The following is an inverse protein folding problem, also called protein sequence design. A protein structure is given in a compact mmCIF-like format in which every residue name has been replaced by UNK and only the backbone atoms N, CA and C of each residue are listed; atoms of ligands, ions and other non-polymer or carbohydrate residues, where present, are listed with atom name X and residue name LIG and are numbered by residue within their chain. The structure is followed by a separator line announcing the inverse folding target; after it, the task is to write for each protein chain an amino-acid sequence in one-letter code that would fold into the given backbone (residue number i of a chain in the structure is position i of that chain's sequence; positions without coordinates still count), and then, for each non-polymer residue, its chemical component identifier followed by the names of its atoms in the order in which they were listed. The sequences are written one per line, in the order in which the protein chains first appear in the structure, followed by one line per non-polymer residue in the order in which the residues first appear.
data_IF_052070969933
#
_entry.id   IF_052070969933
#
_cell.length_a   1.000
_cell.length_b   1.000
_cell.length_c   1.000
_cell.angle_alpha   90.00
_cell.angle_beta   90.00
_cell.angle_gamma   90.00
#
_symmetry.space_group_name_H-M   'P 1'
#
loop_
_entity.id
_entity.type
_entity.pdbx_description
1 polymer ?
#
# COMPACT_ATOMS: atom_id res chain seq x y z
N UNK A 1 -19.67 3.11 16.81
CA UNK A 1 -19.09 2.36 15.92
C UNK A 1 -19.76 3.50 14.58
N UNK A 2 -19.03 3.93 13.75
CA UNK A 2 -19.52 4.76 13.03
C UNK A 2 -19.87 4.40 11.27
N UNK A 3 -19.33 3.35 11.08
CA UNK A 3 -19.74 2.32 10.58
C UNK A 3 -18.82 1.51 10.22
N UNK A 4 -18.98 0.63 8.81
CA UNK A 4 -18.55 -1.00 7.97
C UNK A 4 -18.48 -0.89 7.00
N UNK A 5 -17.12 -0.93 6.36
CA UNK A 5 -16.82 -1.20 4.55
C UNK A 5 -16.43 -2.23 4.43
N UNK A 6 -16.44 -2.56 3.65
CA UNK A 6 -16.18 -3.59 2.71
C UNK A 6 -15.92 -3.82 1.06
N UNK A 7 -15.20 -4.29 0.69
CA UNK A 7 -14.26 -4.07 -0.61
C UNK A 7 -13.95 -5.25 -1.06
N UNK A 8 -14.16 -5.92 -2.29
CA UNK A 8 -13.33 -7.08 -2.92
C UNK A 8 -13.30 -6.91 -4.00
N UNK A 9 -11.80 -6.89 -4.37
CA UNK A 9 -11.65 -6.11 -5.87
C UNK A 9 -11.03 -7.77 -6.51
N UNK A 10 -11.35 -7.88 -7.83
CA UNK A 10 -10.84 -9.10 -8.86
C UNK A 10 -9.45 -8.40 -8.66
N UNK A 11 -8.45 -9.09 -8.64
CA UNK A 11 -6.96 -8.95 -9.70
C UNK A 11 -7.20 -9.22 -10.97
N UNK A 12 -7.49 -10.51 -11.48
CA UNK A 12 -7.93 -9.87 -12.79
C UNK A 12 -8.43 -8.73 -13.77
N UNK A 13 -9.07 -8.21 -13.24
CA UNK A 13 -9.83 -6.92 -13.49
C UNK A 13 -9.01 -5.65 -13.32
N UNK A 14 -8.09 -5.57 -12.31
CA UNK A 14 -7.27 -5.08 -11.71
C UNK A 14 -6.75 -4.90 -12.79
N UNK A 15 -5.52 -6.17 -12.96
CA UNK A 15 -4.33 -6.27 -13.69
C UNK A 15 -4.98 -5.63 -15.35
N UNK A 16 -6.05 -5.50 -15.64
CA UNK A 16 -6.39 -4.61 -16.92
C UNK A 16 -6.38 -3.55 -16.88
N UNK A 17 -6.98 -2.99 -15.72
CA UNK A 17 -6.49 -1.54 -15.32
C UNK A 17 -5.24 -0.89 -15.12
N UNK A 18 -4.29 -1.93 -14.61
CA UNK A 18 -2.61 -1.64 -14.70
C UNK A 18 -2.59 -1.72 -16.12
N UNK A 19 -2.62 -2.81 -16.63
CA UNK A 19 -1.90 -2.62 -18.32
C UNK A 19 -2.58 -1.57 -19.22
N UNK A 20 -3.69 -1.04 -18.92
CA UNK A 20 -3.50 -0.30 -20.05
C UNK A 20 -3.57 1.29 -19.70
N UNK A 21 -3.22 1.41 -18.04
CA UNK A 21 -3.30 3.13 -17.15
C UNK A 21 -1.51 3.08 -17.71
N UNK A 22 -0.73 1.95 -17.20
CA UNK A 22 0.58 1.60 -16.27
C UNK A 22 -0.27 2.09 -14.71
N UNK A 23 1.09 1.51 -13.87
CA UNK A 23 1.19 1.51 -12.74
C UNK A 23 1.35 3.01 -11.94
N UNK A 24 2.68 3.56 -12.77
CA UNK A 24 2.21 5.25 -12.18
C UNK A 24 0.94 6.67 -12.26
N UNK A 25 0.66 6.03 -13.06
CA UNK A 25 -0.40 7.07 -13.68
C UNK A 25 -1.78 6.42 -12.27
N UNK A 26 -2.18 4.57 -12.22
CA UNK A 26 -2.37 4.47 -10.77
C UNK A 26 -2.28 4.48 -9.67
N UNK A 27 -0.95 4.12 -9.28
CA UNK A 27 -0.24 5.78 -8.24
C UNK A 27 -0.73 6.52 -7.67
N UNK A 28 -0.11 7.69 -8.47
CA UNK A 28 -0.69 9.06 -8.46
C UNK A 28 -2.12 8.93 -8.32
N UNK A 29 -3.03 8.30 -8.44
CA UNK A 29 -4.29 8.45 -7.94
C UNK A 29 -5.00 7.66 -6.62
N UNK A 30 -4.37 6.32 -6.45
CA UNK A 30 -4.36 6.00 -5.04
C UNK A 30 -3.55 6.33 -3.73
N UNK A 31 -2.32 6.02 -4.05
CA UNK A 31 -1.20 6.55 -2.93
C UNK A 31 -1.34 7.77 -2.71
N UNK A 32 -1.48 8.39 -1.28
CA UNK A 32 -1.04 10.05 -0.53
C UNK A 32 0.57 9.94 -0.92
N UNK A 33 1.15 11.10 -0.68
CA UNK A 33 2.57 11.20 -1.18
C UNK A 33 3.59 10.30 -0.68
N UNK A 34 3.18 10.26 0.47
CA UNK A 34 3.95 8.95 1.88
C UNK A 34 4.14 7.66 0.79
N UNK A 35 3.28 7.33 0.72
CA UNK A 35 2.63 5.41 -0.04
C UNK A 35 3.16 5.99 -1.29
N UNK A 36 3.36 7.25 -2.04
CA UNK A 36 3.75 6.94 -3.53
C UNK A 36 5.08 6.92 -3.49
N UNK A 37 5.74 7.50 -2.51
CA UNK A 37 7.25 7.59 -2.30
C UNK A 37 7.76 6.03 -2.27
N UNK A 38 7.11 5.37 -1.10
CA UNK A 38 7.08 3.62 -0.68
C UNK A 38 6.92 2.63 -2.32
N UNK A 39 5.99 3.35 -3.14
CA UNK A 39 5.34 2.54 -4.37
C UNK A 39 7.12 3.04 -5.20
N UNK A 40 7.09 3.61 -5.87
CA UNK A 40 8.75 4.25 -6.14
C UNK A 40 10.14 3.80 -5.69
N UNK A 41 10.27 2.97 -4.32
CA UNK A 41 11.22 2.32 -3.87
C UNK A 41 11.17 0.27 -4.60
N UNK A 42 9.75 0.82 -4.82
CA UNK A 42 9.50 -0.69 -5.16
C UNK A 42 10.08 -1.13 -6.73
N UNK A 43 10.18 -0.20 -7.88
CA UNK A 43 11.17 -0.28 -8.82
C UNK A 43 12.64 -0.21 -8.88
N UNK A 44 12.83 0.53 -7.58
CA UNK A 44 14.82 0.51 -7.20
C UNK A 44 14.83 -0.73 -6.78
N UNK A 45 14.51 -1.37 -5.34
CA UNK A 45 14.93 -2.06 -4.35
C UNK A 45 15.09 -3.37 -5.18
N UNK A 46 16.34 -3.97 -5.56
CA UNK A 46 17.62 -5.15 -5.54
C UNK A 46 16.97 -5.90 -4.09
N UNK A 47 16.21 -7.26 -4.14
CA UNK A 47 15.65 -8.21 -3.61
C UNK A 47 17.08 -8.46 -2.10
N UNK A 48 16.64 -8.20 -0.90
CA UNK A 48 17.48 -8.53 0.28
C UNK A 48 17.64 -10.30 -0.32
N UNK A 49 18.06 -10.67 -0.57
CA UNK A 49 18.60 -12.32 -0.38
C UNK A 49 18.13 -13.03 0.64
N UNK A 50 16.97 -13.34 1.03
CA UNK A 50 16.36 -14.42 2.22
C UNK A 50 17.34 -15.68 2.23
N UNK A 51 18.96 -15.78 2.94
CA UNK A 51 19.22 -16.63 2.94
C UNK A 51 20.79 -16.62 2.88
N UNK A 52 21.88 -15.78 2.68
CA UNK A 52 22.99 -16.51 2.49
C UNK A 52 23.83 -15.73 4.14
N UNK A 53 24.16 -16.79 4.38
CA UNK A 53 25.27 -16.99 6.28
C UNK A 53 25.87 -16.07 6.27
N UNK A 54 26.47 -16.23 7.46
CA UNK A 54 27.62 -15.47 8.45
C UNK A 54 28.97 -15.82 7.67
N UNK A 55 29.88 -15.11 7.37
CA UNK A 55 31.16 -15.42 6.43
C UNK A 55 31.96 -16.39 7.69
N UNK A 56 32.09 -17.35 7.79
CA UNK A 56 32.88 -18.23 8.37
C UNK A 56 34.05 -18.57 7.18
N UNK A 57 35.33 -19.02 7.27
CA UNK A 57 36.33 -18.77 7.02
C UNK A 57 36.58 -19.60 5.77
N UNK A 58 37.57 -19.45 4.84
CA UNK A 58 38.62 -20.47 4.10
C UNK A 58 38.34 -21.32 3.31
N UNK A 59 38.34 -21.13 1.73
CA UNK A 59 39.40 -21.78 0.91
C UNK A 59 39.51 -21.24 -0.42
N UNK A 60 41.03 -21.19 -0.73
CA UNK A 60 41.23 -21.13 -2.18
C UNK A 60 41.13 -22.28 -3.07
N UNK A 61 40.88 -21.97 -4.07
CA UNK A 61 41.34 -22.48 -5.45
C UNK A 61 40.69 -22.29 -6.86
N UNK A 62 42.34 -22.01 -7.73
CA UNK A 62 42.20 -21.53 -8.92
C UNK A 62 41.17 -22.27 -10.35
N UNK A 63 40.82 -21.65 -11.36
CA UNK A 63 41.31 -21.89 -12.58
C UNK A 63 39.91 -22.32 -13.71
N UNK A 64 39.49 -21.33 -14.67
CA UNK A 64 38.44 -21.95 -15.61
C UNK A 64 37.79 -21.20 -16.52
N UNK A 65 38.40 -20.86 -17.73
CA UNK A 65 37.86 -19.78 -18.74
C UNK A 65 36.85 -20.27 -19.32
N UNK A 66 35.83 -19.73 -20.01
CA UNK A 66 35.00 -19.82 -20.43
C UNK A 66 33.05 -19.58 -20.12
N UNK A 67 32.56 -17.94 -20.51
CA UNK A 67 31.41 -18.61 -21.84
C UNK A 67 31.02 -16.99 -21.10
N UNK A 68 30.99 -16.20 -22.25
CA UNK A 68 30.08 -14.81 -22.08
C UNK A 68 28.57 -15.33 -22.93
N UNK A 69 27.58 -15.33 -22.07
CA UNK A 69 26.52 -15.42 -22.17
C UNK A 69 25.13 -16.21 -21.59
N UNK A 70 25.16 -15.57 -20.36
CA UNK A 70 24.17 -15.52 -19.01
C UNK A 70 23.62 -14.68 -18.63
N UNK A 71 23.49 -13.40 -19.77
CA UNK A 71 22.87 -12.33 -18.82
C UNK A 71 21.43 -11.73 -18.88
N UNK A 72 21.00 -12.67 -19.95
CA UNK A 72 19.39 -12.59 -20.66
C UNK A 72 18.14 -13.06 -19.25
N UNK A 73 18.67 -13.70 -18.86
CA UNK A 73 17.46 -14.58 -17.84
C UNK A 73 17.15 -14.00 -17.03
N UNK A 74 18.39 -13.18 -16.08
CA UNK A 74 18.17 -12.47 -14.58
C UNK A 74 17.42 -11.09 -14.92
N UNK A 75 17.34 -10.67 -16.19
CA UNK A 75 16.24 -9.20 -16.13
C UNK A 75 15.01 -9.44 -16.32
N UNK A 76 14.38 -10.36 -16.94
CA UNK A 76 12.74 -10.90 -16.91
C UNK A 76 12.76 -11.59 -15.63
N UNK A 77 13.56 -11.76 -14.72
CA UNK A 77 12.85 -12.25 -13.40
C UNK A 77 13.09 -11.51 -12.82
N UNK A 78 13.59 -9.78 -12.35
CA UNK A 78 13.35 -8.93 -11.44
C UNK A 78 12.37 -8.46 -11.99
N UNK A 79 12.00 -7.94 -13.80
CA UNK A 79 10.88 -7.16 -13.80
C UNK A 79 9.67 -8.04 -13.41
N UNK A 80 9.44 -8.94 -13.63
CA UNK A 80 8.44 -9.73 -12.85
C UNK A 80 8.01 -9.85 -11.56
N UNK A 81 8.89 -9.56 -10.85
CA UNK A 81 9.28 -9.29 -9.24
C UNK A 81 8.84 -7.73 -8.78
N UNK A 82 9.40 -6.59 -9.95
CA UNK A 82 8.84 -5.78 -9.63
C UNK A 82 7.43 -5.60 -10.09
N UNK A 83 7.28 -6.25 -10.98
CA UNK A 83 5.75 -6.06 -11.34
C UNK A 83 5.10 -6.88 -10.44
N UNK A 84 4.92 -7.88 -10.01
CA UNK A 84 4.36 -8.77 -8.52
C UNK A 84 4.53 -7.61 -7.26
N UNK A 85 5.19 -6.67 -6.70
CA UNK A 85 5.30 -6.06 -5.57
C UNK A 85 4.02 -4.89 -6.23
N UNK A 86 4.80 -4.40 -7.44
CA UNK A 86 4.16 -3.11 -7.35
C UNK A 86 2.18 -3.39 -7.65
N UNK A 87 2.12 -4.17 -8.15
CA UNK A 87 0.21 -4.87 -8.24
C UNK A 87 0.18 -5.23 -6.86
N UNK A 88 0.76 -6.08 -6.13
CA UNK A 88 0.26 -6.02 -4.75
C UNK A 88 -0.49 -5.24 -3.59
N UNK A 89 0.86 -4.19 -4.38
CA UNK A 89 1.13 -2.99 -3.34
C UNK A 89 -0.06 -1.83 -4.14
N UNK A 90 -0.33 -2.10 -5.04
CA UNK A 90 -1.83 -0.92 -5.67
C UNK A 90 -2.94 -1.84 -5.10
N UNK A 91 -3.07 -3.34 -5.60
CA UNK A 91 -4.29 -4.02 -5.24
C UNK A 91 -4.65 -3.80 -4.09
N UNK A 92 -3.49 -3.89 -3.22
CA UNK A 92 -4.39 -3.68 -1.74
C UNK A 92 -4.65 -2.05 -0.68
N UNK A 93 -3.81 -1.28 -1.45
CA UNK A 93 -4.54 -0.23 -1.18
C UNK A 93 -5.63 0.04 -1.71
N UNK A 94 -5.58 -0.09 -3.05
CA UNK A 94 -6.77 -0.02 -3.66
C UNK A 94 -8.28 -0.75 -2.85
N UNK A 95 -8.46 -1.74 -2.58
CA UNK A 95 -9.23 -2.40 -1.55
C UNK A 95 -9.68 -1.99 -0.45
N UNK A 96 -8.77 -1.65 0.88
CA UNK A 96 -8.90 -0.96 1.87
C UNK A 96 -8.82 0.36 2.00
N UNK A 97 -8.99 0.89 1.33
CA UNK A 97 -9.49 2.72 0.79
C UNK A 97 -10.74 2.82 0.47
N UNK A 98 -10.90 1.61 -0.63
CA UNK A 98 -12.44 2.14 -0.77
C UNK A 98 -13.33 1.14 0.45
N UNK A 99 -12.75 0.48 1.01
CA UNK A 99 -13.47 -0.34 2.47
C UNK A 99 -13.28 0.68 3.62
N UNK A 100 -12.36 1.53 3.40
CA UNK A 100 -13.14 2.38 4.50
C UNK A 100 -13.39 3.80 4.29
N UNK A 101 -13.65 4.16 2.84
CA UNK A 101 -14.47 5.02 2.26
C UNK A 101 -15.89 4.32 2.53
N UNK A 102 -16.49 3.17 2.33
CA UNK A 102 -17.88 2.89 2.64
C UNK A 102 -18.09 2.72 4.04
N UNK A 103 -16.95 2.98 4.85
CA UNK A 103 -17.07 2.54 6.52
C UNK A 103 -17.48 3.87 6.69
N UNK A 104 -16.97 4.74 6.54
CA UNK A 104 -17.21 6.58 6.96
C UNK A 104 -18.67 7.25 6.37
N UNK A 105 -18.76 6.43 5.08
CA UNK A 105 -19.86 7.39 4.21
C UNK A 105 -21.55 7.95 4.73
N UNK A 106 -21.64 6.92 5.32
CA UNK A 106 -23.21 7.05 5.91
C UNK A 106 -23.20 7.95 7.26
N UNK A 107 -21.70 7.54 7.78
CA UNK A 107 -21.61 9.19 8.89
C UNK A 107 -20.97 10.27 8.28
N UNK A 108 -20.80 10.48 7.14
CA UNK A 108 -19.85 11.43 6.35
C UNK A 108 -20.34 12.82 6.88
N UNK A 109 -21.23 13.36 6.79
CA UNK A 109 -22.28 14.46 7.55
C UNK A 109 -21.83 14.88 8.82
N UNK A 110 -22.22 13.44 9.37
CA UNK A 110 -21.16 13.77 11.15
C UNK A 110 -20.10 14.34 11.01
N UNK A 111 -18.99 13.12 10.01
CA UNK A 111 -17.85 13.89 10.13
C UNK A 111 -17.20 14.74 9.75
N UNK A 112 -17.87 15.50 8.78
CA UNK A 112 -17.55 17.17 8.17
C UNK A 112 -18.38 17.63 9.08
N UNK A 113 -19.01 17.74 10.07
CA UNK A 113 -19.65 18.56 11.26
C UNK A 113 -18.38 18.79 13.00
N UNK A 114 -17.63 18.05 12.65
CA UNK A 114 -16.49 17.55 13.71
C UNK A 114 -15.14 18.05 13.09
N UNK A 115 -15.27 18.01 11.66
CA UNK A 115 -13.70 18.26 11.09
C UNK A 115 -14.19 18.84 9.45
N UNK A 116 -14.51 20.46 9.77
CA UNK A 116 -15.20 21.13 8.16
C UNK A 116 -13.62 21.01 7.43
N UNK A 117 -14.44 21.17 6.18
CA UNK A 117 -13.08 20.66 4.89
C UNK A 117 -12.45 19.22 4.32
N UNK A 118 -13.27 17.86 5.70
CA UNK A 118 -12.84 17.11 5.26
C UNK A 118 -13.39 16.45 4.03
N UNK A 119 -13.04 15.78 3.27
CA UNK A 119 -12.95 15.41 1.95
C UNK A 119 -12.84 13.55 1.59
N UNK A 120 -13.32 12.76 1.93
CA UNK A 120 -12.49 11.54 1.77
C UNK A 120 -12.33 10.73 0.54
N UNK A 121 -11.24 11.20 -0.17
CA UNK A 121 -10.34 10.81 -1.40
C UNK A 121 -9.43 9.62 -1.23
N UNK A 122 -9.12 9.28 -2.46
CA UNK A 122 -7.72 7.97 -1.56
C UNK A 122 -6.64 8.35 -0.96
N UNK A 123 -6.71 9.90 -1.11
CA UNK A 123 -5.38 10.59 -0.61
C UNK A 123 -5.67 10.96 1.13
N UNK A 124 -6.78 10.96 1.24
CA UNK A 124 -7.30 10.81 2.89
C UNK A 124 -7.09 9.42 3.53
N UNK A 125 -6.28 8.72 3.00
CA UNK A 125 -6.37 6.91 3.60
C UNK A 125 -4.89 6.98 3.48
N UNK A 126 -4.06 6.36 4.35
CA UNK A 126 -2.78 6.45 4.27
C UNK A 126 -2.49 4.50 5.10
N UNK A 127 -2.20 3.66 4.25
CA UNK A 127 -2.00 2.34 4.71
C UNK A 127 -0.62 2.25 5.30
N UNK A 128 0.19 2.21 6.43
CA UNK A 128 1.66 2.46 6.60
C UNK A 128 1.54 0.97 7.36
N UNK A 129 2.66 0.82 7.83
CA UNK A 129 3.31 -0.58 8.73
C UNK A 129 4.29 -0.01 10.13
N UNK A 130 3.32 0.14 11.74
CA UNK A 130 3.88 0.65 12.65
C UNK A 130 3.98 -0.73 13.80
N UNK A 131 5.35 -1.25 13.76
CA UNK A 131 5.97 -2.17 14.72
C UNK A 131 5.52 -3.63 13.90
N UNK A 132 5.69 -3.82 12.32
CA UNK A 132 5.31 -4.66 11.80
C UNK A 132 3.75 -5.20 11.82
N UNK A 133 2.72 -3.81 12.18
CA UNK A 133 1.66 -3.54 12.18
C UNK A 133 0.83 -2.86 11.27
N UNK A 134 -0.09 -3.87 10.29
CA UNK A 134 -0.70 -2.69 8.86
C UNK A 134 -1.90 -1.97 9.94
N UNK A 135 -1.48 -0.41 9.91
CA UNK A 135 -2.20 0.64 9.94
C UNK A 135 -2.85 1.48 9.17
N UNK A 136 -3.91 1.62 9.30
CA UNK A 136 -4.80 2.97 8.46
C UNK A 136 -5.32 4.17 8.79
N UNK A 137 -4.78 5.03 8.86
CA UNK A 137 -4.63 6.35 9.19
C UNK A 137 -6.07 7.34 8.62
N UNK A 138 -6.18 7.75 8.63
CA UNK A 138 -7.16 8.88 7.93
C UNK A 138 -6.22 10.45 8.29
N UNK A 139 -5.85 10.87 6.58
CA UNK A 139 -5.11 11.93 6.81
C UNK A 139 -5.95 13.47 6.37
N UNK A 140 -5.66 14.43 7.13
CA UNK A 140 -6.36 15.69 6.87
C UNK A 140 -5.85 16.04 5.63
N UNK A 141 -6.20 16.01 3.97
CA UNK A 141 -5.55 16.31 3.13
C UNK A 141 -5.65 17.65 2.86
N UNK A 142 -4.64 18.90 3.23
CA UNK A 142 -4.60 20.06 3.52
C UNK A 142 -4.47 20.44 1.62
N UNK A 143 -4.93 21.62 0.93
CA UNK A 143 -5.15 22.06 -0.37
C UNK A 143 -3.67 21.94 -1.04
N UNK A 144 -2.39 21.71 -0.08
CA UNK A 144 -1.19 21.76 -0.59
C UNK A 144 -0.47 20.51 -0.99
N UNK A 145 -1.46 19.32 -0.34
CA UNK A 145 -0.81 17.90 -0.84
C UNK A 145 0.22 17.37 -0.30
N UNK A 146 0.92 18.08 1.22
CA UNK A 146 1.72 18.18 2.25
C UNK A 146 0.94 16.91 2.92
N UNK A 147 2.10 15.76 3.52
CA UNK A 147 1.80 15.03 4.37
C UNK A 147 0.65 15.33 5.27
N UNK A 148 -0.64 15.33 5.71
CA UNK A 148 -1.79 15.46 6.52
C UNK A 148 -1.78 15.10 7.56
N UNK A 149 -2.13 15.57 8.25
CA UNK A 149 -2.08 15.37 9.91
C UNK A 149 -3.30 14.66 10.00
N UNK A 150 -2.88 13.54 11.18
CA UNK A 150 -3.91 12.26 11.39
C UNK A 150 -5.20 12.78 11.74
N UNK A 151 -6.18 13.02 11.47
CA UNK A 151 -7.78 13.12 11.77
C UNK A 151 -8.31 12.73 12.91
N UNK A 152 -7.99 13.48 13.79
CA UNK A 152 -8.40 13.15 15.26
C UNK A 152 -9.65 12.89 15.66
N UNK A 153 -10.20 12.08 16.61
CA UNK A 153 -11.20 11.48 16.82
C UNK A 153 -12.06 10.46 15.47
N UNK A 154 -11.36 10.05 14.81
CA UNK A 154 -11.31 8.99 14.09
C UNK A 154 -10.37 7.08 13.53
N UNK A 155 -11.24 6.72 13.74
CA UNK A 155 -9.82 5.19 14.23
C UNK A 155 -10.61 4.33 13.50
N UNK A 156 -9.77 4.00 12.53
CA UNK A 156 -9.98 2.87 11.47
C UNK A 156 -9.59 1.34 11.77
N UNK A 157 -10.38 0.14 11.92
CA UNK A 157 -9.23 -0.92 12.13
C UNK A 157 -9.47 -1.75 10.93
N UNK A 158 -8.51 -2.53 10.57
CA UNK A 158 -8.29 -2.68 8.99
C UNK A 158 -7.86 -3.75 9.13
N UNK A 159 -8.70 -4.99 8.06
CA UNK A 159 -7.91 -6.25 8.29
C UNK A 159 -8.32 -6.56 6.15
N UNK A 160 -7.04 -6.81 5.87
CA UNK A 160 -6.90 -7.58 4.00
C UNK A 160 -6.15 -8.66 3.89
N UNK A 161 -7.04 -8.86 3.34
CA UNK A 161 -6.70 -10.08 2.86
C UNK A 161 -6.65 -10.87 1.14
N UNK A 162 -5.95 -11.79 0.72
CA UNK A 162 -5.65 -12.02 -0.38
C UNK A 162 -5.64 -13.33 -0.67
N UNK A 163 -7.27 -13.87 -1.45
CA UNK A 163 -7.29 -14.88 -1.81
C UNK A 163 -7.72 -15.49 -2.87
N UNK A 164 -7.88 -16.96 -4.17
CA UNK A 164 -8.65 -17.00 -5.24
C UNK A 164 -8.76 -16.05 -6.47
N UNK A 165 -7.92 -15.08 -6.54
CA UNK A 165 -7.52 -14.26 -7.24
C UNK A 165 -8.14 -12.88 -7.04
N UNK A 166 -8.99 -12.70 -5.65
CA UNK A 166 -9.19 -11.30 -5.27
C UNK A 166 -8.37 -10.80 -3.79
N UNK A 167 -8.38 -9.38 -3.92
CA UNK A 167 -8.42 -8.70 -2.60
C UNK A 167 -9.52 -8.65 -2.22
N UNK A 168 -9.36 -8.62 -0.62
CA UNK A 168 -10.76 -8.38 0.24
C UNK A 168 -10.27 -7.57 1.12
N UNK A 169 -10.88 -5.96 1.77
CA UNK A 169 -10.63 -5.63 2.42
C UNK A 169 -11.44 -5.19 3.53
N UNK A 170 -11.63 -4.73 5.14
CA UNK A 170 -12.52 -4.87 5.63
C UNK A 170 -12.52 -3.73 6.97
N UNK A 171 -12.95 -2.17 6.57
CA UNK A 171 -12.73 -1.84 7.29
C UNK A 171 -14.01 -1.24 8.60
N UNK A 172 -13.68 -0.90 9.88
CA UNK A 172 -14.68 -0.62 10.59
C UNK A 172 -14.22 0.60 11.41
N UNK A 173 -15.02 1.42 10.67
CA UNK A 173 -14.74 3.11 11.49
C UNK A 173 -15.06 3.43 13.05
N UNK A 174 -14.60 3.88 13.90
CA UNK A 174 -14.80 3.89 14.98
C UNK A 174 -14.74 5.63 15.44
N UNK A 175 -15.41 5.97 16.22
CA UNK A 175 -15.57 7.67 16.72
C UNK A 175 -13.98 7.25 17.92
N UNK A 176 -12.84 7.80 17.31
CA UNK A 176 -11.80 8.16 18.68
C UNK A 176 -12.19 8.74 19.42
N UNK A 177 -11.11 8.86 20.85
CA UNK A 177 -11.59 9.79 21.47
C UNK A 177 -10.96 11.40 21.21
N UNK A 178 -11.50 12.22 21.00
CA UNK A 178 -11.15 13.54 21.32
C UNK A 178 -10.03 14.30 21.83
N UNK A 179 -9.09 13.50 22.77
CA UNK A 179 -8.58 14.50 23.68
C UNK A 179 -6.97 14.24 22.78
N UNK A 180 -5.58 14.83 23.46
CA UNK A 180 -4.67 15.22 23.39
C UNK A 180 -3.92 13.82 23.68
N UNK A 181 -3.63 13.36 23.02
CA UNK A 181 -2.73 12.23 23.26
C UNK A 181 -1.78 12.40 24.46
N UNK A 182 -1.57 11.94 26.12
CA UNK A 182 -0.88 11.95 26.66
C UNK A 182 0.74 12.22 26.40
#
# INVERSE_FOLDING_TARGET
MLGLGVDILSLKRFEQVIRNRGFQRVARRVCCPRELADFERLSISPIPRSGEDAPSAKSIERGGTHAAGVESRASGVLDTKVWDRQFRFLSTRWAIKEAAYKAIYPSLPYVRTLHPGFHPTFHAFDLCHENNVPVLRVLRCGRSGTDGEVLPGLRLLSSVSHDAGVVVGVVVALQGETGPVP
#
